data_IF_996141998381
#
_entry.id   IF_996141998381
#
_cell.length_a   1.000
_cell.length_b   1.000
_cell.length_c   1.000
_cell.angle_alpha   90.00
_cell.angle_beta   90.00
_cell.angle_gamma   90.00
#
_symmetry.space_group_name_H-M   'P 1'
#
loop_
_entity.id
_entity.type
_entity.pdbx_description
1 polymer ?
#
# COMPACT_ATOMS: atom_id res chain seq x y z
N UNK A 1 21.08 23.87 -21.34
CA UNK A 1 21.24 22.82 -20.65
C UNK A 1 20.16 21.82 -19.76
N UNK A 2 19.98 23.36 -18.81
CA UNK A 2 18.85 23.12 -17.31
C UNK A 2 17.70 22.67 -17.73
N UNK A 3 17.22 23.31 -18.91
CA UNK A 3 15.77 22.73 -19.60
C UNK A 3 15.63 21.47 -20.02
N UNK A 4 16.42 20.82 -20.63
CA UNK A 4 16.56 19.43 -21.26
C UNK A 4 16.32 18.61 -20.36
N UNK A 5 17.67 18.74 -18.96
CA UNK A 5 17.39 18.02 -17.66
C UNK A 5 15.90 17.82 -17.12
N UNK A 6 15.80 19.38 -16.96
CA UNK A 6 14.23 19.49 -16.66
C UNK A 6 13.06 18.06 -17.12
N UNK A 7 13.28 19.06 -19.06
CA UNK A 7 12.38 17.44 -19.14
C UNK A 7 12.41 16.36 -19.26
N UNK A 8 13.82 15.78 -19.31
CA UNK A 8 13.89 14.02 -18.68
C UNK A 8 13.28 13.54 -17.40
N UNK A 9 13.55 14.30 -16.84
CA UNK A 9 12.94 14.18 -14.99
C UNK A 9 11.85 14.42 -14.76
N UNK A 10 11.19 14.97 -15.76
CA UNK A 10 9.76 14.34 -15.80
C UNK A 10 9.02 13.94 -16.87
N UNK A 11 9.88 13.44 -18.25
CA UNK A 11 9.25 12.49 -19.01
C UNK A 11 8.64 11.15 -18.14
N UNK A 12 9.89 10.79 -17.55
CA UNK A 12 10.03 9.25 -16.91
C UNK A 12 9.24 9.24 -15.74
N UNK A 13 8.34 9.84 -15.00
CA UNK A 13 7.52 9.30 -13.98
C UNK A 13 5.95 9.93 -14.94
N UNK A 14 6.10 10.51 -16.02
CA UNK A 14 4.63 10.73 -16.47
C UNK A 14 4.44 9.34 -17.48
N UNK A 15 5.36 9.10 -17.99
CA UNK A 15 5.55 7.66 -18.82
C UNK A 15 5.18 6.53 -18.10
N UNK A 16 5.86 6.42 -16.71
CA UNK A 16 5.61 5.67 -15.84
C UNK A 16 3.56 5.45 -15.17
N UNK A 17 3.30 6.65 -14.82
CA UNK A 17 1.98 7.05 -14.37
C UNK A 17 0.68 6.20 -15.58
N UNK A 18 1.39 7.19 -16.54
CA UNK A 18 0.39 6.58 -18.01
C UNK A 18 0.52 4.85 -17.66
N UNK A 19 1.51 4.46 -18.14
CA UNK A 19 1.70 2.82 -18.11
C UNK A 19 1.29 2.25 -17.04
N UNK A 20 1.38 2.24 -15.82
CA UNK A 20 0.37 2.00 -15.12
C UNK A 20 -0.88 1.97 -14.75
N UNK A 21 -1.55 3.35 -15.04
CA UNK A 21 -3.03 3.30 -15.09
C UNK A 21 -3.53 2.58 -16.33
N UNK A 22 -2.66 2.40 -17.45
CA UNK A 22 -2.96 1.43 -18.69
C UNK A 22 -3.21 0.37 -18.17
N UNK A 23 -2.19 -0.50 -17.94
CA UNK A 23 -2.36 -1.51 -16.58
C UNK A 23 -3.36 -1.87 -15.94
N UNK A 24 -3.69 -1.19 -14.80
CA UNK A 24 -4.62 -1.10 -14.09
C UNK A 24 -6.39 -1.19 -15.03
N UNK A 25 -6.02 0.01 -15.94
CA UNK A 25 -7.57 -0.31 -16.56
C UNK A 25 -7.70 -1.94 -17.92
N UNK A 26 -6.48 -2.07 -18.19
CA UNK A 26 -6.40 -3.29 -18.69
C UNK A 26 -7.04 -4.78 -17.94
N UNK A 27 -6.23 -4.61 -16.66
CA UNK A 27 -7.05 -5.66 -15.60
C UNK A 27 -8.02 -5.76 -15.35
N UNK A 28 -8.90 -4.28 -15.30
CA UNK A 28 -10.19 -4.33 -14.74
C UNK A 28 -11.27 -4.69 -15.94
N UNK A 29 -10.90 -3.90 -16.97
CA UNK A 29 -11.59 -4.23 -18.25
C UNK A 29 -11.57 -6.03 -18.59
N UNK A 30 -10.50 -6.81 -17.92
CA UNK A 30 -10.24 -8.52 -18.47
C UNK A 30 -11.44 -8.84 -17.17
N UNK A 31 -11.33 -8.51 -16.24
CA UNK A 31 -12.29 -9.13 -15.21
C UNK A 31 -13.77 -8.41 -14.95
N UNK A 32 -13.99 -7.49 -15.43
CA UNK A 32 -15.77 -6.89 -15.37
C UNK A 32 -16.59 -8.16 -15.54
N UNK A 33 -16.26 -8.61 -17.26
CA UNK A 33 -17.84 -9.66 -16.98
C UNK A 33 -18.09 -10.81 -15.79
N UNK A 34 -16.44 -11.14 -15.52
CA UNK A 34 -16.71 -12.15 -13.94
C UNK A 34 -17.01 -11.34 -13.12
N UNK A 35 -16.90 -9.97 -12.42
CA UNK A 35 -16.91 -9.39 -11.30
C UNK A 35 -18.91 -8.99 -11.71
N UNK A 36 -19.53 -8.82 -12.48
CA UNK A 36 -20.84 -8.51 -12.95
C UNK A 36 -21.53 -9.89 -12.65
N UNK A 37 -21.30 -11.09 -13.01
CA UNK A 37 -21.55 -12.48 -12.94
C UNK A 37 -21.78 -12.62 -11.67
N UNK A 38 -20.41 -12.59 -10.68
CA UNK A 38 -19.80 -13.13 -9.21
C UNK A 38 -20.55 -12.16 -8.21
N UNK A 39 -20.12 -11.43 -7.78
CA UNK A 39 -19.96 -9.39 -7.27
C UNK A 39 -21.49 -8.85 -7.18
N UNK A 40 -21.65 -8.35 -8.88
CA UNK A 40 -23.00 -7.66 -8.67
C UNK A 40 -23.95 -8.36 -8.40
N UNK A 41 -24.23 -9.44 -9.19
CA UNK A 41 -25.60 -9.90 -8.77
C UNK A 41 -25.77 -10.83 -7.68
N UNK A 42 -24.82 -10.97 -6.83
CA UNK A 42 -24.88 -11.79 -5.63
C UNK A 42 -25.46 -11.08 -4.72
N UNK A 43 -25.49 -11.26 -2.92
CA UNK A 43 -26.52 -10.68 -2.26
C UNK A 43 -25.54 -9.14 -1.64
N UNK A 44 -26.74 -8.21 -1.12
CA UNK A 44 -25.79 -7.17 -0.81
C UNK A 44 -25.15 -7.75 0.41
N UNK A 45 -23.42 -7.94 0.35
CA UNK A 45 -22.82 -7.84 1.71
C UNK A 45 -21.83 -6.75 2.43
N UNK A 46 -21.39 -6.51 3.09
CA UNK A 46 -20.03 -5.57 3.23
C UNK A 46 -19.16 -5.62 2.10
N UNK A 47 -18.48 -7.51 2.42
CA UNK A 47 -17.60 -7.37 1.45
C UNK A 47 -17.66 -7.30 0.09
N UNK A 48 -18.85 -6.70 -0.57
CA UNK A 48 -19.11 -6.48 -1.80
C UNK A 48 -18.65 -4.58 -2.07
N UNK A 49 -18.76 -3.88 -1.17
CA UNK A 49 -18.60 -2.72 -0.96
C UNK A 49 -16.69 -2.18 -0.49
N UNK A 50 -16.44 -3.35 0.03
CA UNK A 50 -15.10 -3.31 0.16
C UNK A 50 -14.29 -3.64 -0.89
N UNK A 51 -14.31 -4.42 -1.68
CA UNK A 51 -14.01 -5.07 -2.59
C UNK A 51 -14.12 -3.91 -4.06
N UNK A 52 -15.41 -3.47 -3.84
CA UNK A 52 -15.57 -2.41 -4.63
C UNK A 52 -14.34 -1.16 -4.38
N UNK A 53 -14.61 -0.71 -3.04
CA UNK A 53 -13.39 0.29 -3.02
C UNK A 53 -12.37 -0.41 -2.82
N UNK A 54 -11.58 -1.35 -2.74
CA UNK A 54 -10.34 -1.73 -2.94
C UNK A 54 -9.84 -1.82 -4.50
N UNK A 55 -10.75 -2.24 -5.74
CA UNK A 55 -10.62 -2.16 -7.09
C UNK A 55 -11.12 -0.87 -7.42
N UNK A 56 -11.96 0.01 -7.01
CA UNK A 56 -12.01 1.34 -7.54
C UNK A 56 -11.37 2.15 -7.20
N UNK A 57 -11.07 2.49 -5.95
CA UNK A 57 -10.25 3.68 -5.38
C UNK A 57 -8.64 3.77 -6.31
N UNK A 58 -7.78 2.89 -6.44
CA UNK A 58 -6.78 3.20 -7.30
C UNK A 58 -6.24 3.64 -8.55
N UNK A 59 -7.56 2.90 -9.26
CA UNK A 59 -7.89 3.57 -10.70
C UNK A 59 -8.17 4.83 -10.47
N UNK A 60 -9.32 5.65 -9.97
CA UNK A 60 -9.75 6.65 -9.79
C UNK A 60 -8.53 7.79 -9.18
N UNK A 61 -7.97 7.21 -8.18
CA UNK A 61 -6.87 8.34 -7.42
C UNK A 61 -5.72 8.27 -8.72
N UNK A 62 -5.36 7.45 -9.03
CA UNK A 62 -4.18 7.13 -10.36
C UNK A 62 -4.45 7.87 -11.55
N UNK A 63 -6.04 7.71 -12.22
CA UNK A 63 -6.23 8.40 -12.89
C UNK A 63 -6.30 10.14 -12.94
N UNK A 64 -7.06 10.23 -11.98
CA UNK A 64 -6.66 11.41 -11.37
C UNK A 64 -5.61 12.47 -11.20
N UNK A 65 -4.63 11.87 -10.48
CA UNK A 65 -3.03 11.62 -10.84
C UNK A 65 -2.53 12.22 -12.15
N UNK A 66 -3.07 11.26 -13.06
CA UNK A 66 -2.44 11.58 -14.62
C UNK A 66 -2.67 12.69 -15.12
N UNK A 67 -4.10 12.80 -15.04
CA UNK A 67 -4.70 14.03 -15.70
C UNK A 67 -3.92 15.45 -14.65
N UNK A 68 -4.46 15.48 -13.40
CA UNK A 68 -3.46 16.45 -12.89
C UNK A 68 -1.75 16.90 -13.09
N UNK A 69 -1.68 15.92 -13.55
CA UNK A 69 -0.06 15.69 -13.95
C UNK A 69 0.35 16.43 -15.18
N UNK A 70 -0.83 15.50 -16.10
CA UNK A 70 -0.66 16.26 -17.67
C UNK A 70 -1.01 17.46 -17.77
N UNK A 71 -1.86 18.33 -16.61
CA UNK A 71 -2.33 20.09 -16.94
C UNK A 71 -1.09 20.70 -16.06
N UNK A 72 -0.41 20.09 -15.48
CA UNK A 72 0.27 20.89 -14.16
C UNK A 72 1.53 21.26 -14.91
N UNK A 73 2.03 20.47 -16.48
CA UNK A 73 2.67 20.46 -17.21
C UNK A 73 3.06 21.92 -18.05
N UNK A 74 2.07 22.80 -18.27
CA UNK A 74 2.04 23.78 -19.20
C UNK A 74 2.15 24.93 -18.28
N UNK A 75 2.47 25.29 -16.87
CA UNK A 75 2.15 26.68 -16.53
C UNK A 75 2.82 26.75 -15.08
N UNK A 76 2.97 26.13 -14.19
CA UNK A 76 3.43 26.23 -12.63
C UNK A 76 4.80 25.40 -12.25
N UNK A 77 6.12 26.02 -11.58
CA UNK A 77 6.55 25.49 -10.49
C UNK A 77 5.56 25.49 -9.16
N UNK A 78 6.30 24.25 -8.39
CA UNK A 78 5.00 24.10 -7.63
C UNK A 78 5.30 25.13 -6.40
N UNK A 79 4.61 25.48 -5.65
CA UNK A 79 5.07 25.58 -4.37
C UNK A 79 4.87 24.65 -3.21
N UNK A 80 6.06 24.97 -2.29
CA UNK A 80 6.32 24.01 -0.97
C UNK A 80 5.28 22.92 -0.29
N UNK A 81 3.72 24.44 -0.34
CA UNK A 81 2.62 23.57 0.71
C UNK A 81 1.47 22.78 -0.73
N UNK A 82 2.10 23.04 -1.83
CA UNK A 82 1.01 22.14 -3.03
C UNK A 82 1.79 20.69 -2.88
N UNK A 83 2.88 20.89 -3.09
CA UNK A 83 3.59 19.52 -3.17
C UNK A 83 3.88 18.67 -1.42
N UNK A 84 3.65 19.42 -0.42
CA UNK A 84 2.99 18.67 0.54
C UNK A 84 1.50 17.81 0.50
N UNK A 85 0.91 19.09 0.12
CA UNK A 85 -0.83 18.65 -0.28
C UNK A 85 -0.70 16.86 -1.37
N UNK A 86 -0.06 17.44 -2.51
CA UNK A 86 0.01 16.37 -2.97
C UNK A 86 0.37 15.13 -2.49
N UNK A 87 1.51 15.16 -1.50
CA UNK A 87 2.01 14.00 -0.97
C UNK A 87 1.27 13.52 0.20
N UNK A 88 0.00 14.19 0.53
CA UNK A 88 -0.71 14.05 1.74
C UNK A 88 -1.65 13.38 1.19
N UNK A 89 -1.94 13.65 -0.08
CA UNK A 89 -3.41 13.14 -0.75
C UNK A 89 -2.69 11.51 -1.36
N UNK A 90 -1.89 11.41 -1.93
CA UNK A 90 -1.17 9.89 -2.15
C UNK A 90 -1.05 9.16 -0.90
N UNK A 91 -0.48 9.97 0.44
CA UNK A 91 -0.52 9.19 1.78
C UNK A 91 -1.84 8.63 2.01
N UNK A 92 -2.78 9.63 1.82
CA UNK A 92 -4.28 9.47 2.29
C UNK A 92 -4.90 8.31 1.35
N UNK A 93 -4.72 8.16 -0.05
CA UNK A 93 -5.15 7.26 -0.37
C UNK A 93 -4.71 5.93 -0.41
N UNK A 94 -3.35 5.81 -0.41
CA UNK A 94 -2.25 4.51 0.35
C UNK A 94 -3.53 4.06 1.56
N UNK A 95 -2.88 4.48 2.51
CA UNK A 95 -3.30 4.13 3.74
C UNK A 95 -5.06 3.56 4.05
N UNK A 96 -6.18 4.49 3.53
CA UNK A 96 -7.63 4.11 3.06
C UNK A 96 -7.10 2.56 2.28
N UNK A 97 -6.54 2.01 1.42
CA UNK A 97 -6.24 1.58 0.58
C UNK A 97 -6.26 -0.24 2.01
N UNK A 98 -4.81 0.29 2.41
CA UNK A 98 -4.30 -0.57 3.34
C UNK A 98 -5.41 -1.21 4.68
N UNK A 99 -5.94 0.15 5.10
CA UNK A 99 -7.06 -0.21 6.27
C UNK A 99 -7.75 -0.88 5.54
N UNK A 100 -8.38 -0.57 4.61
CA UNK A 100 -9.24 -1.54 3.48
C UNK A 100 -9.43 -3.12 3.77
N UNK A 101 -7.71 -3.52 2.84
CA UNK A 101 -7.64 -4.64 2.85
C UNK A 101 -6.94 -5.10 4.07
N UNK A 102 -6.45 -5.00 5.18
CA UNK A 102 -6.23 -5.11 6.42
C UNK A 102 -7.95 -5.71 6.96
N UNK A 103 -8.73 -4.85 6.85
CA UNK A 103 -10.49 -5.31 7.23
C UNK A 103 -11.26 -5.73 7.04
N UNK A 104 -10.66 -6.31 5.45
CA UNK A 104 -11.13 -7.66 5.27
C UNK A 104 -10.73 -8.79 5.08
N UNK A 105 -9.39 -8.78 5.38
CA UNK A 105 -8.15 -9.86 6.04
C UNK A 105 -9.10 -10.14 7.88
N UNK A 106 -8.88 -9.21 8.64
CA UNK A 106 -9.92 -9.40 9.90
C UNK A 106 -11.30 -9.93 9.79
N UNK A 107 -12.03 -9.58 8.55
CA UNK A 107 -13.54 -10.30 8.75
C UNK A 107 -13.15 -11.27 8.54
N UNK A 108 -12.49 -11.94 7.60
CA UNK A 108 -12.06 -13.43 6.96
C UNK A 108 -11.79 -13.80 8.34
N UNK A 109 -11.03 -13.65 9.46
CA UNK A 109 -10.72 -14.44 10.50
C UNK A 109 -11.43 -14.60 11.48
N UNK A 110 -12.67 -13.16 11.28
CA UNK A 110 -13.84 -13.63 12.30
C UNK A 110 -14.61 -14.40 11.83
N UNK A 111 -15.08 -14.44 10.54
CA UNK A 111 -15.88 -15.62 10.03
C UNK A 111 -15.46 -16.97 10.65
N UNK A 112 -14.15 -17.18 10.21
CA UNK A 112 -13.23 -18.58 10.79
C UNK A 112 -13.03 -18.64 12.44
N UNK A 113 -12.96 -17.74 13.06
CA UNK A 113 -12.34 -17.92 14.47
C UNK A 113 -14.22 -17.49 15.37
N UNK A 114 -14.98 -17.55 14.62
CA UNK A 114 -16.38 -17.45 15.39
C UNK A 114 -16.43 -17.79 17.15
N UNK A 115 -15.88 -18.71 17.42
CA UNK A 115 -15.81 -19.27 18.82
C UNK A 115 -14.94 -18.40 19.88
N UNK A 116 -14.04 -17.85 19.36
CA UNK A 116 -12.95 -17.14 19.74
C UNK A 116 -12.81 -15.34 20.26
N UNK A 117 -13.65 -15.07 20.43
CA UNK A 117 -14.18 -13.80 20.86
C UNK A 117 -13.07 -12.55 21.55
N UNK A 118 -12.04 -13.53 22.38
CA UNK A 118 -10.78 -12.75 22.93
C UNK A 118 -9.90 -12.56 22.08
N UNK A 119 -9.47 -13.53 20.91
CA UNK A 119 -8.28 -13.37 20.21
C UNK A 119 -9.41 -12.44 19.23
N UNK A 120 -10.37 -12.33 18.50
CA UNK A 120 -10.91 -11.42 17.92
C UNK A 120 -10.84 -9.82 17.96
N UNK A 121 -11.10 -9.44 19.52
CA UNK A 121 -10.98 -8.65 20.13
C UNK A 121 -9.65 -8.24 20.11
N UNK A 122 -8.38 -9.07 20.88
CA UNK A 122 -7.44 -8.29 20.26
C UNK A 122 -7.07 -7.79 19.19
N UNK A 123 -7.20 -9.04 17.62
CA UNK A 123 -6.77 -8.24 16.84
C UNK A 123 -7.12 -7.42 16.41
N UNK A 124 -8.52 -6.99 16.73
CA UNK A 124 -9.40 -5.21 16.42
C UNK A 124 -8.65 -4.56 17.34
N UNK A 125 -8.18 -4.74 19.00
CA UNK A 125 -7.34 -3.38 19.47
C UNK A 125 -5.95 -3.09 18.39
N UNK A 126 -5.31 -4.26 18.12
CA UNK A 126 -3.99 -4.45 17.28
C UNK A 126 -4.07 -3.44 16.51
N UNK A 127 -5.36 -3.51 15.20
CA UNK A 127 -5.60 -2.62 14.39
C UNK A 127 -5.59 -1.26 14.21
N UNK A 128 -6.62 -1.20 15.55
CA UNK A 128 -6.47 0.75 15.75
C UNK A 128 -5.35 0.92 16.30
N UNK A 129 -4.50 0.08 16.84
CA UNK A 129 -3.00 0.66 17.31
C UNK A 129 -2.09 0.79 16.23
N UNK A 130 -2.20 0.30 15.46
CA UNK A 130 -1.55 0.15 13.96
C UNK A 130 -1.71 1.22 13.28
N UNK A 131 -3.00 1.42 13.19
CA UNK A 131 -2.99 2.93 12.40
C UNK A 131 -3.03 3.90 13.14
N UNK A 132 -3.21 3.92 14.28
CA UNK A 132 -2.93 4.92 14.87
C UNK A 132 -1.11 5.60 14.85
N UNK A 133 -0.73 4.01 15.15
CA UNK A 133 1.13 4.17 14.82
C UNK A 133 1.54 5.00 13.45
N UNK A 134 0.28 4.37 12.43
CA UNK A 134 0.78 5.00 11.30
C UNK A 134 0.36 6.54 11.05
N UNK A 135 -0.38 6.70 11.16
CA UNK A 135 -0.95 8.21 11.45
C UNK A 135 -0.04 8.84 11.81
N UNK A 136 0.44 8.52 13.25
CA UNK A 136 1.50 9.34 13.91
C UNK A 136 2.77 9.66 13.30
N UNK A 137 3.20 8.32 12.70
CA UNK A 137 4.53 8.04 12.02
C UNK A 137 4.49 9.21 10.43
N UNK A 138 3.67 9.49 9.77
CA UNK A 138 2.90 10.45 8.69
C UNK A 138 2.80 11.79 9.27
N UNK A 139 2.15 12.09 10.36
CA UNK A 139 1.96 13.28 10.88
C UNK A 139 3.04 13.87 11.14
N UNK A 140 4.17 13.33 11.85
CA UNK A 140 5.91 13.59 12.14
C UNK A 140 6.95 13.82 10.87
N UNK A 141 6.74 12.70 9.94
CA UNK A 141 7.28 12.44 8.75
C UNK A 141 7.64 13.35 7.78
N UNK A 142 5.99 13.78 7.39
CA UNK A 142 5.27 14.86 6.87
C UNK A 142 6.47 16.28 6.88
N UNK A 143 6.69 17.26 7.65
CA UNK A 143 6.72 17.99 8.15
C UNK A 143 8.23 18.44 7.74
N UNK A 144 9.18 17.25 7.97
CA UNK A 144 11.10 16.92 7.81
C UNK A 144 11.17 16.40 5.95
N UNK A 145 10.04 15.92 5.41
CA UNK A 145 10.31 15.89 4.20
C UNK A 145 10.67 16.75 3.19
N UNK A 146 11.58 16.87 2.09
CA UNK A 146 12.19 17.59 1.51
C UNK A 146 11.83 17.51 0.20
N UNK A 147 11.11 18.25 -0.45
CA UNK A 147 10.51 18.25 -1.82
C UNK A 147 11.23 18.88 -2.68
N UNK A 148 11.60 18.32 -4.21
CA UNK A 148 11.59 19.43 -5.19
C UNK A 148 10.49 20.20 -5.96
N UNK A 149 11.37 21.09 -6.66
CA UNK A 149 9.67 22.17 -7.37
C UNK A 149 9.42 21.15 -8.32
N UNK A 150 9.62 20.00 -8.74
CA UNK A 150 8.25 18.97 -9.52
C UNK A 150 8.20 17.99 -8.58
N UNK A 151 7.71 18.36 -7.00
CA UNK A 151 7.39 17.32 -5.86
C UNK A 151 7.50 16.59 -5.85
N UNK A 152 9.21 15.67 -6.43
CA UNK A 152 9.76 14.81 -5.87
C UNK A 152 10.39 14.41 -4.86
N UNK A 153 10.59 13.57 -4.27
CA UNK A 153 11.29 13.17 -2.38
C UNK A 153 12.80 13.40 -3.06
N UNK A 154 13.11 14.05 -2.17
CA UNK A 154 14.75 14.43 -2.12
C UNK A 154 15.31 13.71 -0.70
N UNK A 155 15.17 14.01 0.38
CA UNK A 155 15.06 13.69 1.41
C UNK A 155 13.94 12.72 2.48
N UNK A 156 14.10 11.57 2.35
CA UNK A 156 13.41 11.12 3.29
C UNK A 156 13.48 10.89 4.93
N UNK A 157 13.06 11.26 6.00
CA UNK A 157 13.22 10.83 7.31
C UNK A 157 13.10 9.31 7.45
N UNK A 158 14.25 8.71 8.06
CA UNK A 158 14.57 7.01 9.04
C UNK A 158 13.11 6.74 9.49
N UNK A 159 12.58 7.80 10.01
CA UNK A 159 11.16 7.23 10.80
C UNK A 159 10.33 6.79 9.68
N UNK A 160 10.38 7.18 8.18
CA UNK A 160 9.00 6.78 7.26
C UNK A 160 9.68 4.63 6.91
N UNK A 161 10.61 4.79 7.50
CA UNK A 161 11.09 3.32 6.84
C UNK A 161 10.19 2.14 8.29
N UNK A 162 9.97 2.88 9.53
CA UNK A 162 9.58 1.86 10.53
C UNK A 162 7.91 1.80 9.83
N UNK A 163 7.47 3.20 9.45
CA UNK A 163 6.18 3.22 8.98
C UNK A 163 5.99 1.87 8.25
N UNK A 164 6.46 1.57 7.13
CA UNK A 164 6.46 0.24 6.08
C UNK A 164 6.90 -0.91 7.09
N UNK A 165 7.48 -1.30 8.17
CA UNK A 165 7.89 -2.44 8.73
C UNK A 165 6.98 -2.50 9.76
N UNK A 166 6.00 -1.59 10.31
CA UNK A 166 4.74 -1.32 11.46
C UNK A 166 4.01 -2.55 10.58
N UNK A 167 3.44 -1.79 9.19
CA UNK A 167 2.58 -2.60 8.69
C UNK A 167 2.49 -3.83 8.21
N UNK A 168 4.01 -4.10 7.47
CA UNK A 168 4.34 -5.43 7.22
C UNK A 168 4.68 -6.03 8.19
N UNK A 169 4.78 -5.59 9.58
CA UNK A 169 4.31 -6.93 10.80
C UNK A 169 3.06 -6.99 10.81
N UNK A 170 2.08 -5.84 10.67
CA UNK A 170 0.69 -6.44 11.02
C UNK A 170 0.14 -7.40 10.11
N UNK A 171 0.18 -7.30 8.91
CA UNK A 171 -0.09 -7.61 8.13
C UNK A 171 0.27 -9.44 7.89
N UNK A 172 1.78 -9.25 8.11
CA UNK A 172 2.38 -10.75 8.17
C UNK A 172 1.64 -11.58 9.23
N UNK A 173 1.39 -10.81 10.46
CA UNK A 173 0.25 -11.85 11.44
C UNK A 173 -0.99 -11.90 11.14
N UNK A 174 -1.51 -11.01 10.17
CA UNK A 174 -2.90 -11.78 10.10
C UNK A 174 -2.63 -12.47 9.18
N UNK A 175 -1.71 -12.31 8.15
CA UNK A 175 -1.95 -13.76 6.90
C UNK A 175 -1.53 -14.89 7.20
N UNK A 176 -0.71 -15.12 8.75
CA UNK A 176 -0.12 -16.43 9.43
C UNK A 176 -1.11 -16.49 9.77
N UNK A 177 -2.02 -16.07 10.93
CA UNK A 177 -3.46 -16.69 11.52
C UNK A 177 -4.50 -17.65 10.53
N UNK A 178 -4.09 -16.66 9.20
CA UNK A 178 -5.20 -17.01 8.08
C UNK A 178 -4.52 -18.65 7.75
N UNK A 179 -3.55 -18.39 7.42
CA UNK A 179 -2.84 -20.33 7.30
C UNK A 179 -2.73 -21.10 8.29
N UNK A 180 -2.23 -20.32 9.12
CA UNK A 180 -2.71 -21.90 10.62
C UNK A 180 -3.56 -22.17 10.67
N UNK A 181 -4.53 -21.27 10.75
CA UNK A 181 -5.85 -22.41 10.58
C UNK A 181 -6.64 -22.64 9.44
N UNK A 182 -6.10 -21.96 8.55
CA UNK A 182 -6.10 -22.42 6.79
C UNK A 182 -5.75 -24.19 7.01
N UNK A 183 -4.18 -24.26 7.41
CA UNK A 183 -3.92 -25.84 7.82
C UNK A 183 -4.49 -26.49 8.73
N UNK A 184 -4.96 -25.91 10.39
CA UNK A 184 -5.30 -26.99 11.13
C UNK A 184 -6.88 -27.38 10.92
N UNK A 185 -7.81 -26.38 9.36
CA UNK A 185 -8.96 -27.24 9.23
C UNK A 185 -9.03 -27.82 7.80
N UNK A 186 -8.02 -27.50 7.40
CA UNK A 186 -8.11 -28.36 5.64
C UNK A 186 -8.34 -29.89 6.64
N UNK A 187 -7.01 -30.05 7.22
CA UNK A 187 -6.75 -31.66 8.44
C UNK A 187 -8.03 -31.87 8.81
N UNK A 188 -9.34 -31.26 8.81
CA UNK A 188 -10.18 -31.71 9.16
C UNK A 188 -11.77 -31.80 8.34
N UNK A 189 -11.75 -31.38 7.40
CA UNK A 189 -12.72 -31.13 6.90
C UNK A 189 -12.06 -30.94 4.92
N UNK A 190 -12.58 -32.63 4.32
CA UNK A 190 -11.93 -32.57 3.15
C UNK A 190 -12.32 -31.80 2.09
N UNK A 191 -14.38 -31.46 2.24
CA UNK A 191 -15.05 -31.23 1.12
C UNK A 191 -15.14 -29.56 1.18
N UNK A 192 -15.04 -28.71 1.79
CA UNK A 192 -15.67 -27.26 1.14
C UNK A 192 -14.63 -26.02 0.93
N UNK A 193 -13.61 -26.23 1.15
CA UNK A 193 -12.64 -25.87 1.33
C UNK A 193 -11.64 -24.98 -0.05
N UNK A 194 -11.90 -25.64 -1.16
CA UNK A 194 -11.36 -25.29 -2.56
C UNK A 194 -11.19 -23.70 -2.69
N UNK A 195 -12.17 -22.97 -2.99
CA UNK A 195 -12.31 -21.53 -2.55
C UNK A 195 -11.22 -20.59 -1.95
N UNK A 196 -11.16 -21.10 -0.94
CA UNK A 196 -10.30 -20.48 0.03
C UNK A 196 -8.84 -20.54 -0.26
N UNK A 197 -8.91 -22.03 -0.16
CA UNK A 197 -7.68 -22.38 -1.02
C UNK A 197 -6.98 -21.61 -2.15
N UNK A 198 -7.07 -21.56 -3.32
CA UNK A 198 -7.20 -20.40 -4.26
C UNK A 198 -6.85 -19.30 -4.13
N UNK A 199 -7.67 -18.40 -3.16
CA UNK A 199 -7.45 -17.07 -2.70
C UNK A 199 -6.56 -16.93 -1.79
N UNK A 200 -6.13 -18.01 -0.67
CA UNK A 200 -4.72 -17.72 0.04
C UNK A 200 -3.76 -17.82 -0.68
N UNK A 201 -3.75 -19.06 -1.48
CA UNK A 201 -2.69 -19.27 -2.55
C UNK A 201 -2.30 -18.00 -3.27
N UNK A 202 -3.23 -17.30 -4.15
CA UNK A 202 -2.88 -16.08 -4.81
C UNK A 202 -2.92 -14.82 -3.99
N UNK A 203 -3.03 -14.84 -2.94
CA UNK A 203 -2.56 -13.87 -1.96
C UNK A 203 -1.27 -13.92 -1.26
N UNK A 204 -1.16 -15.53 -1.24
CA UNK A 204 0.36 -15.80 -0.41
C UNK A 204 1.65 -15.28 -1.52
N UNK A 205 1.24 -16.00 -3.15
CA UNK A 205 2.64 -15.30 -3.71
C UNK A 205 2.56 -13.94 -4.05
N UNK A 206 1.43 -12.72 -3.95
CA UNK A 206 1.53 -11.36 -4.16
C UNK A 206 2.40 -10.68 -3.10
N UNK A 207 2.04 -11.54 -1.99
CA UNK A 207 2.53 -10.98 -0.37
C UNK A 207 3.82 -11.24 -0.10
N UNK A 208 4.52 -12.49 -0.24
CA UNK A 208 5.44 -13.03 -0.23
C UNK A 208 6.67 -12.16 -1.51
N UNK A 209 5.88 -11.93 -2.70
CA UNK A 209 7.20 -11.21 -3.66
C UNK A 209 7.03 -9.45 -2.92
N UNK A 210 6.09 -8.71 -2.63
CA UNK A 210 6.01 -7.90 -1.65
C UNK A 210 6.87 -7.55 -0.45
N UNK A 211 6.94 -8.91 -0.10
CA UNK A 211 7.83 -8.86 1.73
C UNK A 211 8.85 -8.81 1.18
N UNK A 212 9.47 -10.15 -0.17
CA UNK A 212 10.92 -10.09 -0.39
C UNK A 212 11.38 -8.66 -1.17
N UNK A 213 10.64 -8.24 -2.23
CA UNK A 213 11.04 -6.95 -2.41
C UNK A 213 11.72 -5.55 -1.38
N UNK A 214 10.72 -5.47 0.14
CA UNK A 214 11.12 -4.57 0.91
C UNK A 214 11.84 -4.95 1.99
N UNK A 215 12.19 -6.21 2.07
CA UNK A 215 12.86 -6.86 2.64
C UNK A 215 14.19 -6.80 2.28
N UNK A 216 14.52 -6.82 1.25
CA UNK A 216 15.68 -6.50 -0.15
C UNK A 216 16.11 -5.30 -0.02
N UNK A 217 14.96 -3.87 -0.32
CA UNK A 217 15.22 -2.61 -0.54
C UNK A 217 15.44 -1.89 0.70
N UNK A 218 15.12 -2.59 1.91
CA UNK A 218 15.40 -2.09 3.44
C UNK A 218 16.74 -1.69 3.82
N UNK A 219 17.27 -2.82 3.73
CA UNK A 219 18.97 -3.07 4.23
C UNK A 219 19.82 -2.20 3.73
N UNK A 220 19.87 -2.14 2.02
CA UNK A 220 20.28 -1.31 1.21
C UNK A 220 20.36 0.16 1.16
N UNK A 221 19.31 0.81 2.21
CA UNK A 221 19.02 2.30 2.38
C UNK A 221 19.51 2.66 3.46
N UNK A 222 19.43 1.48 4.44
CA UNK A 222 19.99 1.34 6.12
C UNK A 222 21.43 2.04 6.34
N UNK A 223 21.77 0.46 5.49
CA UNK A 223 23.89 0.27 5.43
C UNK A 223 24.51 1.71 4.64
N UNK A 224 23.45 1.88 4.08
CA UNK A 224 23.98 3.56 3.11
C UNK A 224 24.14 4.75 4.02
N UNK A 225 23.09 4.45 4.81
CA UNK A 225 22.73 5.88 5.94
C UNK A 225 24.16 5.54 7.38
N UNK A 226 24.12 4.75 7.70
CA UNK A 226 25.26 4.37 8.47
C UNK A 226 26.64 4.50 7.93
N UNK A 227 26.96 4.08 6.47
CA UNK A 227 28.05 4.73 6.02
C UNK A 227 28.31 6.11 6.16
N UNK A 228 27.44 6.62 5.86
CA UNK A 228 27.21 8.38 5.43
C UNK A 228 27.33 9.13 7.49
N UNK A 229 26.78 8.54 8.08
CA UNK A 229 26.91 9.08 9.69
C UNK A 229 28.46 8.89 9.99
N UNK A 230 28.96 7.52 9.56
CA UNK A 230 30.45 7.21 9.53
C UNK A 230 31.56 8.24 9.51
N UNK A 231 31.26 8.20 8.13
CA UNK A 231 31.89 9.55 6.87
C UNK A 231 31.85 10.21 7.81
N UNK A 232 31.01 11.40 8.11
CA UNK A 232 30.54 12.93 8.23
C UNK A 232 31.30 12.88 10.18
N UNK A 233 31.11 11.81 10.45
CA UNK A 233 31.98 11.71 12.52
C UNK A 233 33.31 11.76 11.91
N UNK A 234 33.66 11.26 10.88
CA UNK A 234 35.18 11.04 10.57
C UNK A 234 35.86 12.44 9.89
N UNK A 235 35.30 13.33 8.84
CA UNK A 235 35.76 14.87 8.82
C UNK A 235 35.51 15.56 9.82
N UNK A 236 34.56 15.46 11.25
CA UNK A 236 34.77 16.75 12.05
C UNK A 236 35.92 16.42 13.34
N UNK A 237 36.88 15.39 12.82
CA UNK A 237 38.24 15.39 14.04
C UNK A 237 39.57 15.75 13.00
#
# INVERSE_FOLDING_TARGET
MSEQAARFSFIIPFKSLCAAFTFILYDTVLNIADEVEYIWKGPRSWTKWAYAFIRHMPYLAQGGMTVLFAHMYSTHLWTQKQCVAWWVYQASVFEGLLIAVEGVFILRICALYSYHRVLTSGILVLYFVEIAAMITVLAVATPVMQFNPECLIVKTPPIFATYWIISLAFETFLFGLIIVKFFTSVSRQLGRRSILFVLVRDGMWAYAIIFGLTCFAQPTAGIFRTGLEHDLNMDSV
#
